data_IF_063686458445
#
_entry.id   IF_063686458445
#
_cell.length_a   1.000
_cell.length_b   1.000
_cell.length_c   1.000
_cell.angle_alpha   90.00
_cell.angle_beta   90.00
_cell.angle_gamma   90.00
#
_symmetry.space_group_name_H-M   'P 1'
#
loop_
_entity.id
_entity.type
_entity.pdbx_description
1 polymer ?
#
# COMPACT_ATOMS: atom_id res chain seq x y z
N UNK A 1 -0.03 -21.34 -9.01
CA UNK A 1 -0.01 -20.01 -10.15
C UNK A 1 1.40 -20.17 -11.31
N UNK A 2 1.17 -19.94 -12.87
CA UNK A 2 2.36 -19.52 -13.01
C UNK A 2 2.32 -17.90 -14.05
N UNK A 3 3.26 -17.60 -14.47
CA UNK A 3 2.97 -16.15 -14.89
C UNK A 3 1.90 -15.76 -15.89
N UNK A 4 1.68 -16.53 -16.51
CA UNK A 4 0.64 -16.22 -17.50
C UNK A 4 -0.74 -16.16 -16.77
N UNK A 5 -1.06 -17.10 -15.85
CA UNK A 5 -2.35 -16.83 -15.07
C UNK A 5 -1.91 -15.88 -14.06
N UNK A 6 -0.83 -15.34 -14.22
CA UNK A 6 -0.63 -13.93 -12.75
C UNK A 6 -1.40 -13.12 -13.72
N UNK A 7 -0.46 -12.74 -15.11
CA UNK A 7 -0.95 -11.28 -15.96
C UNK A 7 -2.35 -11.52 -16.28
N UNK A 8 -3.18 -12.63 -16.35
CA UNK A 8 -4.26 -12.50 -16.68
C UNK A 8 -4.57 -11.97 -15.79
N UNK A 9 -4.89 -12.74 -14.10
CA UNK A 9 -5.47 -12.87 -13.06
C UNK A 9 -5.75 -11.14 -12.25
N UNK A 10 -3.76 -10.26 -12.47
CA UNK A 10 -4.11 -9.16 -12.29
C UNK A 10 -4.11 -8.12 -13.34
N UNK A 11 -4.99 -8.63 -14.40
CA UNK A 11 -5.07 -7.66 -15.61
C UNK A 11 -3.72 -6.91 -16.03
N UNK A 12 -2.52 -7.23 -16.10
CA UNK A 12 -1.13 -6.05 -16.69
C UNK A 12 -1.00 -6.91 -17.89
N UNK A 13 0.01 -5.84 -18.04
CA UNK A 13 1.18 -5.86 -19.30
C UNK A 13 1.70 -7.50 -18.76
N UNK A 14 2.00 -7.67 -19.89
CA UNK A 14 3.25 -9.05 -19.92
C UNK A 14 5.16 -9.10 -19.27
N UNK A 15 5.00 -7.32 -19.72
CA UNK A 15 6.15 -6.82 -19.10
C UNK A 15 5.63 -6.30 -17.88
N UNK A 16 4.83 -5.93 -17.00
CA UNK A 16 4.40 -6.27 -15.49
C UNK A 16 4.43 -7.38 -15.17
N UNK A 17 4.05 -8.38 -15.15
CA UNK A 17 3.95 -9.88 -15.05
C UNK A 17 5.24 -10.59 -14.90
N UNK A 18 6.12 -10.41 -15.81
CA UNK A 18 7.69 -10.75 -15.75
C UNK A 18 8.71 -10.21 -14.59
N UNK A 19 8.14 -8.95 -14.41
CA UNK A 19 8.83 -8.06 -13.48
C UNK A 19 8.51 -8.62 -12.31
N UNK A 20 6.86 -8.52 -12.09
CA UNK A 20 6.20 -8.88 -10.45
C UNK A 20 5.70 -10.53 -10.28
N UNK A 21 6.29 -11.46 -10.76
CA UNK A 21 5.78 -12.79 -10.97
C UNK A 21 6.56 -13.64 -9.99
N UNK A 22 7.70 -13.25 -9.78
CA UNK A 22 8.36 -14.45 -9.26
C UNK A 22 8.70 -13.63 -8.18
N UNK A 23 8.13 -12.26 -7.58
CA UNK A 23 8.59 -11.95 -6.39
C UNK A 23 7.16 -12.06 -5.52
N UNK A 24 5.99 -12.33 -6.18
CA UNK A 24 4.95 -12.15 -6.00
C UNK A 24 4.31 -13.87 -4.98
N UNK A 25 5.05 -14.67 -6.10
CA UNK A 25 5.12 -16.34 -6.11
C UNK A 25 5.61 -16.56 -4.91
N UNK A 26 7.13 -15.79 -4.60
CA UNK A 26 7.94 -16.15 -3.67
C UNK A 26 7.02 -15.51 -2.38
N UNK A 27 6.53 -14.61 -2.42
CA UNK A 27 6.08 -13.73 -1.39
C UNK A 27 5.00 -14.74 -0.80
N UNK A 28 3.88 -14.86 -1.67
CA UNK A 28 2.74 -15.72 -1.31
C UNK A 28 2.84 -17.40 -0.60
N UNK A 29 3.97 -17.61 -1.25
CA UNK A 29 4.51 -18.99 -0.28
C UNK A 29 5.07 -18.88 0.49
N UNK A 30 5.84 -17.87 1.13
CA UNK A 30 6.47 -17.40 2.30
C UNK A 30 5.53 -17.67 3.51
N UNK A 31 4.46 -16.52 3.04
CA UNK A 31 3.57 -16.37 3.58
C UNK A 31 1.82 -16.98 3.53
N UNK A 32 2.27 -18.38 2.80
CA UNK A 32 0.98 -19.48 3.35
C UNK A 32 0.02 -18.81 2.53
N UNK A 33 -0.15 -17.93 1.34
CA UNK A 33 -1.16 -17.53 0.75
C UNK A 33 -1.04 -18.86 -0.67
N UNK A 34 -1.68 -19.86 -0.27
CA UNK A 34 -1.45 -20.90 -1.72
C UNK A 34 -2.72 -21.62 -2.11
N UNK A 35 -3.63 -21.61 -1.32
CA UNK A 35 -5.15 -21.78 -2.14
C UNK A 35 -5.47 -20.83 -3.37
N UNK A 36 -5.69 -21.36 -4.19
CA UNK A 36 -6.25 -20.31 -5.34
C UNK A 36 -7.06 -19.20 -5.24
N UNK A 37 -8.01 -19.46 -4.87
CA UNK A 37 -9.10 -18.43 -4.15
C UNK A 37 -8.49 -17.17 -3.37
N UNK A 38 -7.43 -18.21 -2.37
CA UNK A 38 -7.03 -16.77 -1.47
C UNK A 38 -5.68 -15.84 -2.57
N UNK A 39 -4.76 -16.74 -3.24
CA UNK A 39 -4.35 -15.89 -4.29
C UNK A 39 -5.09 -15.02 -5.18
N UNK A 40 -5.93 -15.30 -5.61
CA UNK A 40 -7.11 -14.46 -6.08
C UNK A 40 -7.49 -13.14 -5.68
N UNK A 41 -7.74 -13.82 -4.30
CA UNK A 41 -7.88 -12.42 -2.98
C UNK A 41 -6.91 -11.19 -2.98
N UNK A 42 -5.81 -12.28 -2.94
CA UNK A 42 -4.23 -11.15 -2.34
C UNK A 42 -3.81 -10.33 -3.85
N UNK A 43 -4.16 -11.06 -4.89
CA UNK A 43 -3.22 -9.97 -6.25
C UNK A 43 -4.50 -9.18 -6.38
N UNK A 44 -6.07 -9.38 -6.12
CA UNK A 44 -6.92 -8.23 -6.49
C UNK A 44 -6.98 -7.27 -5.40
N UNK A 45 -6.29 -7.47 -4.36
CA UNK A 45 -6.35 -6.43 -2.98
C UNK A 45 -4.84 -5.58 -3.06
N UNK A 46 -3.94 -6.44 -3.62
CA UNK A 46 -2.55 -5.41 -3.72
C UNK A 46 -2.56 -4.62 -5.25
N UNK A 47 -3.44 -5.46 -6.43
CA UNK A 47 -3.91 -4.92 -7.80
C UNK A 47 -4.24 -3.62 -7.53
N UNK A 48 -4.98 -3.09 -6.38
CA UNK A 48 -5.86 -2.38 -5.98
C UNK A 48 -4.94 -0.96 -5.17
N UNK A 49 -4.43 -1.94 -4.36
CA UNK A 49 -3.33 -1.00 -3.36
C UNK A 49 -2.19 -0.10 -4.49
N UNK A 50 -1.69 -1.12 -5.71
CA UNK A 50 -0.27 -0.33 -5.69
C UNK A 50 -0.89 0.28 -7.36
N UNK A 51 -1.93 0.22 -7.78
CA UNK A 51 -2.55 0.68 -9.11
C UNK A 51 -2.17 0.01 -10.21
N UNK A 52 -2.51 -1.36 -9.81
CA UNK A 52 -2.32 -2.28 -10.56
C UNK A 52 -0.28 -2.39 -11.02
N UNK A 53 -0.48 -2.76 -9.82
CA UNK A 53 1.45 -2.94 -9.49
C UNK A 53 2.22 -2.06 -10.61
N UNK A 54 1.89 -0.80 -10.40
CA UNK A 54 2.81 -0.02 -10.91
C UNK A 54 3.11 1.06 -9.97
N UNK A 55 2.65 1.50 -8.40
CA UNK A 55 3.21 2.26 -7.85
C UNK A 55 3.48 1.62 -6.61
N UNK A 56 4.73 1.83 -6.04
CA UNK A 56 5.53 1.45 -4.77
C UNK A 56 5.69 2.22 -4.08
N UNK A 57 5.61 3.86 -4.52
CA UNK A 57 5.67 4.80 -3.34
C UNK A 57 4.76 6.34 -3.73
N UNK A 58 3.96 6.72 -2.22
CA UNK A 58 2.96 7.18 -2.09
C UNK A 58 3.31 8.48 -2.94
N UNK A 59 2.52 9.22 -3.48
CA UNK A 59 2.46 10.27 -4.41
C UNK A 59 1.56 11.62 -3.56
N UNK A 60 2.42 12.27 -3.26
CA UNK A 60 1.92 13.46 -2.25
C UNK A 60 1.59 14.75 -3.13
N UNK A 61 1.88 14.46 -4.56
CA UNK A 61 1.44 15.75 -5.49
C UNK A 61 0.19 16.64 -4.95
N UNK A 62 -0.08 16.41 -4.47
CA UNK A 62 -1.78 16.99 -4.30
C UNK A 62 -2.04 18.20 -4.45
N UNK A 63 -3.24 19.08 -5.29
CA UNK A 63 -3.69 19.85 -5.89
C UNK A 63 -4.21 20.84 -4.33
N UNK A 64 -4.14 22.02 -4.21
CA UNK A 64 -4.51 22.92 -3.04
C UNK A 64 -5.64 22.31 -2.48
N UNK A 65 -7.26 21.95 -3.25
CA UNK A 65 -8.32 21.74 -3.15
C UNK A 65 -8.18 20.41 -2.27
N UNK A 66 -7.59 19.30 -2.62
CA UNK A 66 -7.81 18.12 -2.69
C UNK A 66 -7.14 17.54 -0.84
N UNK A 67 -6.37 19.27 -0.34
CA UNK A 67 -5.28 18.21 0.87
C UNK A 67 -6.18 18.56 2.29
N UNK A 68 -7.14 19.18 2.73
CA UNK A 68 -8.01 19.53 3.17
C UNK A 68 -9.00 17.84 3.50
N UNK A 69 -9.82 18.10 2.38
CA UNK A 69 -10.64 16.76 1.92
C UNK A 69 -9.96 15.63 2.13
N UNK A 70 -8.86 15.31 1.55
CA UNK A 70 -8.21 14.08 2.06
C UNK A 70 -7.61 13.45 3.24
N UNK A 71 -6.83 14.63 3.99
CA UNK A 71 -6.17 14.50 5.37
C UNK A 71 -6.87 14.96 6.22
N UNK A 72 -7.88 15.90 6.23
CA UNK A 72 -8.78 16.75 7.48
C UNK A 72 -8.43 17.52 8.20
N UNK A 73 -9.14 18.60 8.16
CA UNK A 73 -8.92 20.29 8.93
C UNK A 73 -7.62 19.67 9.87
N UNK A 74 -8.07 18.91 10.73
CA UNK A 74 -7.44 18.73 11.96
C UNK A 74 -5.76 18.31 11.58
N UNK A 75 -5.10 17.83 10.64
CA UNK A 75 -4.28 17.48 10.29
C UNK A 75 -3.28 18.83 9.15
N UNK A 76 -4.50 19.57 8.19
CA UNK A 76 -3.38 20.63 7.52
C UNK A 76 -4.88 21.42 7.59
N UNK A 77 -4.44 22.86 8.17
CA UNK A 77 -5.39 23.88 7.48
C UNK A 77 -5.31 24.24 6.31
N UNK A 78 -6.75 25.17 5.83
CA UNK A 78 -6.81 26.01 4.29
C UNK A 78 -5.48 26.39 4.51
N UNK A 79 -5.15 27.26 5.25
CA UNK A 79 -3.90 28.27 4.57
C UNK A 79 -2.56 27.20 4.23
N UNK A 80 -2.38 25.70 5.45
CA UNK A 80 -1.31 25.06 4.79
C UNK A 80 -1.44 24.68 3.73
N UNK A 81 -2.25 24.29 3.40
CA UNK A 81 -2.76 23.50 2.02
C UNK A 81 -2.23 24.44 0.95
N UNK A 82 -3.19 26.01 1.03
CA UNK A 82 -2.57 27.24 0.24
C UNK A 82 -1.16 27.01 -0.32
N UNK A 83 -0.35 27.07 0.74
CA UNK A 83 0.75 27.06 1.16
C UNK A 83 1.75 25.84 0.32
N UNK A 84 1.44 24.71 0.50
CA UNK A 84 1.81 23.61 0.22
C UNK A 84 1.73 22.64 -1.29
N UNK A 85 0.48 22.78 -1.52
CA UNK A 85 -0.53 22.11 -2.38
C UNK A 85 -0.31 22.59 -3.75
N UNK A 86 -0.23 21.83 -5.01
CA UNK A 86 0.27 21.92 -6.14
C UNK A 86 -1.07 23.09 -6.91
N UNK A 87 -0.41 24.20 -7.47
CA UNK A 87 -1.30 24.94 -8.39
C UNK A 87 -0.90 25.00 -9.73
N UNK A 88 -1.64 25.93 -10.63
CA UNK A 88 -1.27 26.04 -12.07
C UNK A 88 0.23 26.79 -11.95
N UNK A 89 0.81 27.13 -10.80
CA UNK A 89 2.11 27.93 -10.98
C UNK A 89 3.12 27.65 -9.89
N UNK A 90 2.76 26.65 -9.11
CA UNK A 90 3.25 26.15 -7.80
C UNK A 90 3.06 24.72 -8.07
N UNK A 91 4.57 24.17 -8.06
CA UNK A 91 4.64 22.20 -7.23
C UNK A 91 4.45 22.02 -5.88
N UNK A 92 3.38 20.85 -5.91
CA UNK A 92 3.46 20.87 -4.48
C UNK A 92 4.47 20.37 -3.51
N UNK A 93 4.84 21.04 -2.11
CA UNK A 93 5.47 20.59 -1.34
C UNK A 93 5.37 19.08 -0.94
N UNK A 94 5.66 17.91 -1.50
CA UNK A 94 5.65 17.03 -1.10
C UNK A 94 5.74 16.20 0.18
N UNK A 95 7.39 16.72 0.38
CA UNK A 95 7.71 16.72 1.54
C UNK A 95 7.40 17.08 2.97
N UNK A 96 6.96 18.88 2.59
CA UNK A 96 6.50 19.41 3.76
C UNK A 96 5.11 18.62 4.24
N UNK A 97 4.06 18.53 3.15
CA UNK A 97 2.52 17.66 3.03
C UNK A 97 3.02 16.46 3.85
N UNK A 98 4.17 15.66 3.62
CA UNK A 98 3.95 14.69 4.59
C UNK A 98 4.45 14.83 6.03
N UNK A 99 5.20 15.72 6.02
CA UNK A 99 5.73 15.65 7.37
C UNK A 99 4.49 16.34 8.33
N UNK A 100 3.65 17.62 7.35
CA UNK A 100 2.37 17.99 8.07
C UNK A 100 1.43 16.74 8.49
N UNK A 101 1.07 15.80 7.48
CA UNK A 101 -0.33 15.13 7.75
C UNK A 101 0.24 14.12 8.10
N UNK A 102 1.47 13.52 8.64
CA UNK A 102 1.61 12.52 9.04
C UNK A 102 3.19 12.92 10.67
N UNK A 103 2.72 14.07 10.75
CA UNK A 103 3.38 14.58 12.14
C UNK A 103 2.93 14.91 13.49
N UNK A 104 3.31 16.00 13.80
CA UNK A 104 2.62 16.45 14.95
C UNK A 104 2.17 14.84 16.00
N UNK A 105 1.46 15.28 17.12
CA UNK A 105 0.19 14.45 18.10
C UNK A 105 -0.31 13.73 17.06
N UNK A 106 -0.90 13.74 16.04
CA UNK A 106 -1.65 12.95 15.57
C UNK A 106 -0.51 11.59 14.83
N UNK A 107 0.67 11.78 13.71
CA UNK A 107 1.62 11.53 13.37
C UNK A 107 1.89 10.36 14.83
N UNK A 108 2.54 10.65 15.71
CA UNK A 108 3.04 10.50 16.98
C UNK A 108 1.51 9.05 17.30
N UNK A 109 0.65 9.63 18.14
CA UNK A 109 -0.40 8.82 18.33
C UNK A 109 -0.61 7.22 17.31
N UNK A 110 -0.95 8.14 15.99
CA UNK A 110 -1.43 6.93 14.58
C UNK A 110 -0.79 6.12 14.36
N UNK A 111 0.80 6.37 13.89
CA UNK A 111 2.03 6.26 13.27
C UNK A 111 3.00 5.75 13.62
N UNK A 112 3.01 6.60 14.96
CA UNK A 112 4.58 6.04 15.87
C UNK A 112 5.86 7.01 15.53
N UNK A 113 5.49 8.24 14.68
CA UNK A 113 6.10 9.27 13.79
C UNK A 113 6.83 10.16 15.51
N UNK A 114 8.06 10.33 15.42
CA UNK A 114 8.49 10.78 16.74
C UNK A 114 9.04 12.08 16.48
N UNK A 115 9.79 12.34 15.37
CA UNK A 115 10.54 13.27 15.41
C UNK A 115 10.21 14.29 13.84
N UNK A 116 10.66 15.46 14.13
CA UNK A 116 10.41 16.08 12.45
C UNK A 116 11.24 15.56 11.66
N UNK A 117 10.54 15.44 10.15
CA UNK A 117 10.87 14.26 9.17
C UNK A 117 10.85 12.77 8.87
N UNK A 118 10.20 12.63 10.00
CA UNK A 118 9.19 10.91 10.35
C UNK A 118 8.31 11.11 9.25
N UNK A 119 7.49 11.65 9.14
CA UNK A 119 6.31 11.69 8.06
C UNK A 119 6.87 11.53 6.48
N UNK A 120 7.55 12.07 6.19
CA UNK A 120 8.28 11.88 5.00
C UNK A 120 9.03 10.81 4.85
N UNK A 121 10.29 10.45 5.87
CA UNK A 121 10.84 9.62 6.14
C UNK A 121 10.34 8.09 5.81
N UNK A 122 8.76 7.96 6.63
CA UNK A 122 8.42 6.70 6.57
C UNK A 122 7.10 6.79 6.20
N UNK A 123 6.96 7.91 4.52
CA UNK A 123 5.68 7.91 3.61
C UNK A 123 5.35 6.24 3.42
N UNK A 124 4.39 6.16 2.78
CA UNK A 124 3.73 4.97 2.25
C UNK A 124 4.81 4.38 0.96
N UNK A 125 5.16 2.93 0.82
CA UNK A 125 6.08 2.57 0.80
C UNK A 125 5.59 0.76 -0.07
N UNK A 126 5.89 0.46 -0.70
CA UNK A 126 5.39 -1.33 -1.27
C UNK A 126 4.16 -0.98 -1.80
N UNK A 127 3.48 -2.88 -1.89
CA UNK A 127 2.77 -2.72 -2.85
C UNK A 127 1.36 -2.69 -2.00
N UNK A 128 1.26 -2.80 -0.78
CA UNK A 128 0.44 -2.67 0.69
C UNK A 128 0.38 -0.80 0.97
N UNK A 129 1.85 -0.34 0.54
CA UNK A 129 1.72 1.28 0.97
C UNK A 129 2.13 1.37 2.89
N UNK A 130 2.66 0.54 3.20
CA UNK A 130 3.41 0.36 4.40
C UNK A 130 3.72 1.86 4.78
N UNK A 131 3.20 2.64 5.96
CA UNK A 131 3.00 4.04 6.07
C UNK A 131 3.23 4.17 7.95
N UNK A 132 4.22 4.87 8.28
CA UNK A 132 3.99 5.33 9.68
C UNK A 132 5.65 4.36 10.13
N UNK A 133 6.21 4.87 11.22
CA UNK A 133 7.34 4.34 12.11
C UNK A 133 7.10 3.35 12.58
N UNK A 134 6.09 2.82 13.60
CA UNK A 134 5.55 1.80 14.02
C UNK A 134 5.22 0.88 13.08
N UNK A 135 4.70 0.85 11.74
CA UNK A 135 4.41 -0.12 10.74
C UNK A 135 5.24 -0.28 10.16
N UNK A 136 7.18 0.65 9.81
CA UNK A 136 8.01 -0.18 9.28
C UNK A 136 8.69 -0.86 10.26
N UNK A 137 8.69 -0.90 11.80
CA UNK A 137 9.50 -0.88 12.70
C UNK A 137 8.96 -2.63 12.67
N UNK A 138 7.76 -3.20 12.29
CA UNK A 138 6.87 -4.43 12.94
C UNK A 138 6.85 -4.87 11.03
N UNK A 139 6.90 -4.43 10.19
CA UNK A 139 7.31 -5.41 8.84
C UNK A 139 8.56 -5.59 9.06
N UNK A 140 9.88 -4.25 9.38
CA UNK A 140 11.22 -4.50 9.63
C UNK A 140 11.67 -5.97 10.40
N UNK A 141 10.66 -6.09 11.49
CA UNK A 141 11.21 -7.63 12.40
C UNK A 141 10.81 -8.70 11.55
N UNK A 142 9.62 -8.64 11.13
CA UNK A 142 9.05 -9.76 10.52
C UNK A 142 9.39 -10.35 9.25
N UNK A 143 10.27 -9.26 8.46
CA UNK A 143 11.32 -9.66 6.90
C UNK A 143 12.55 -10.02 7.45
N UNK A 144 13.21 -9.55 9.11
CA UNK A 144 14.32 -9.54 9.19
C UNK A 144 14.86 -8.56 8.16
N UNK A 145 14.47 -7.44 8.28
CA UNK A 145 15.04 -5.73 7.53
C UNK A 145 15.26 -4.88 8.43
N UNK A 146 16.30 -4.14 8.30
CA UNK A 146 16.41 -2.76 9.18
C UNK A 146 15.64 -1.83 8.16
N UNK A 147 14.20 -1.85 8.31
CA UNK A 147 13.34 -0.91 7.50
C UNK A 147 13.00 1.11 8.28
N UNK A 148 13.72 0.20 9.90
CA UNK A 148 13.69 1.95 10.40
C UNK A 148 14.89 2.52 9.90
N UNK A 149 16.27 2.43 9.51
CA UNK A 149 17.14 3.42 9.16
C UNK A 149 16.87 3.40 7.88
N UNK A 150 16.73 2.51 6.43
CA UNK A 150 16.28 2.05 5.24
C UNK A 150 14.64 1.91 5.03
N UNK A 151 13.99 2.44 4.83
CA UNK A 151 12.87 2.48 4.78
C UNK A 151 12.77 2.45 3.15
N UNK A 152 13.56 2.82 2.34
CA UNK A 152 13.41 2.77 0.83
C UNK A 152 13.37 1.04 0.38
N UNK A 153 14.01 0.45 1.28
CA UNK A 153 13.96 -0.97 1.01
C UNK A 153 12.58 -1.63 0.61
N UNK A 154 11.76 -1.28 1.29
CA UNK A 154 10.56 -1.54 0.51
C UNK A 154 9.97 -0.81 -0.89
N UNK A 155 11.43 -0.11 -1.81
CA UNK A 155 10.40 0.21 -3.24
C UNK A 155 11.30 -0.97 -4.13
N UNK A 156 11.91 -2.02 -3.42
CA UNK A 156 12.44 -3.22 -4.37
C UNK A 156 11.27 -3.93 -4.22
N UNK A 157 11.32 -4.72 -5.49
CA UNK A 157 9.94 -5.19 -5.75
C UNK A 157 9.84 -6.71 -4.84
N UNK A 158 10.80 -7.25 -4.53
CA UNK A 158 11.28 -8.30 -3.58
C UNK A 158 10.74 -8.10 -1.87
N UNK A 159 10.98 -7.06 -1.51
CA UNK A 159 10.36 -6.53 -0.23
C UNK A 159 9.35 -5.92 -0.34
N UNK A 160 9.16 -5.20 -1.60
CA UNK A 160 6.73 -5.00 -2.04
C UNK A 160 6.65 -6.03 -1.85
N UNK A 161 6.77 -7.09 -2.02
CA UNK A 161 5.95 -8.53 -2.46
C UNK A 161 5.84 -8.86 -1.00
N UNK A 162 7.05 -8.63 -0.49
CA UNK A 162 7.10 -9.53 0.63
C UNK A 162 6.41 -9.14 1.66
N UNK A 163 6.85 -7.49 2.13
CA UNK A 163 5.73 -7.05 3.27
C UNK A 163 4.53 -6.74 2.43
N UNK A 164 3.84 -7.02 1.53
CA UNK A 164 2.51 -6.84 1.40
C UNK A 164 1.53 -8.41 1.60
N UNK A 165 2.71 -8.96 1.44
CA UNK A 165 2.19 -10.93 1.80
C UNK A 165 2.20 -11.00 3.44
N UNK A 166 3.01 -10.04 4.04
CA UNK A 166 3.26 -10.11 5.40
C UNK A 166 2.17 -9.76 6.06
N UNK A 167 1.82 -8.28 5.13
CA UNK A 167 0.52 -7.41 5.53
C UNK A 167 -0.64 -8.31 5.87
N UNK A 168 -1.09 -9.01 4.76
CA UNK A 168 -2.13 -9.62 4.52
C UNK A 168 -2.24 -10.49 5.39
N UNK A 169 -1.30 -11.99 5.45
CA UNK A 169 -1.04 -12.59 6.56
C UNK A 169 -1.37 -12.42 7.34
N UNK A 170 -0.95 -11.27 8.33
CA UNK A 170 -0.77 -10.87 9.55
C UNK A 170 -1.47 -9.99 10.31
N UNK A 171 -2.63 -9.68 8.95
CA UNK A 171 -3.48 -9.40 9.41
C UNK A 171 -5.39 -10.37 9.52
N UNK A 172 -4.89 -11.42 9.31
CA UNK A 172 -5.63 -12.87 9.35
C UNK A 172 -6.83 -12.94 7.99
N UNK A 173 -6.29 -12.16 6.97
CA UNK A 173 -7.00 -12.09 5.70
C UNK A 173 -7.03 -13.29 5.39
N UNK A 174 -6.39 -14.06 5.83
CA UNK A 174 -6.57 -15.59 5.34
C UNK A 174 -7.59 -16.60 6.03
N UNK A 175 -8.05 -16.06 6.87
CA UNK A 175 -9.30 -16.54 7.95
C UNK A 175 -10.54 -15.98 6.85
N UNK A 176 -10.49 -15.32 6.40
CA UNK A 176 -12.17 -14.80 5.18
C UNK A 176 -11.54 -15.29 3.44
N UNK A 177 -11.05 -16.15 3.74
CA UNK A 177 -10.92 -16.77 1.86
C UNK A 177 -12.14 -16.32 1.60
N UNK A 178 -12.75 -15.98 0.11
CA UNK A 178 -13.56 -15.60 -0.70
C UNK A 178 -14.62 -14.62 -0.29
N UNK A 179 -14.29 -13.79 0.99
CA UNK A 179 -14.99 -12.54 1.83
C UNK A 179 -14.45 -11.21 1.34
N UNK A 180 -14.67 -10.89 -0.21
CA UNK A 180 -13.83 -9.42 -1.04
C UNK A 180 -14.12 -8.65 0.70
N UNK A 181 -15.15 -8.44 1.06
CA UNK A 181 -15.82 -7.17 1.98
C UNK A 181 -15.17 -7.29 3.06
N UNK A 182 -15.18 -8.51 4.10
CA UNK A 182 -14.14 -8.23 5.05
C UNK A 182 -12.62 -8.83 5.01
N UNK A 183 -12.09 -8.77 3.80
CA UNK A 183 -10.67 -8.49 3.85
C UNK A 183 -10.63 -7.12 3.55
N UNK A 184 -11.16 -6.68 2.26
CA UNK A 184 -10.89 -5.38 2.00
C UNK A 184 -11.59 -4.61 3.30
N UNK A 185 -12.25 -4.95 4.33
CA UNK A 185 -12.43 -3.91 6.10
C UNK A 185 -10.87 -4.41 6.62
N UNK A 186 -10.10 -5.26 6.66
CA UNK A 186 -8.90 -6.12 7.26
C UNK A 186 -8.05 -4.85 6.12
N UNK A 187 -8.23 -4.85 5.63
CA UNK A 187 -6.33 -4.24 5.06
C UNK A 187 -6.64 -2.27 4.84
N UNK A 188 -7.44 -2.12 4.63
CA UNK A 188 -8.27 -0.34 4.25
C UNK A 188 -8.76 0.11 5.57
N UNK A 189 -9.44 -0.76 6.35
CA UNK A 189 -9.85 -0.08 7.81
C UNK A 189 -11.27 0.35 7.22
N UNK A 190 -11.72 0.01 6.36
CA UNK A 190 -12.86 0.74 5.78
C UNK A 190 -13.68 0.01 4.35
N UNK A 191 -14.53 0.69 3.83
CA UNK A 191 -15.17 0.08 2.48
C UNK A 191 -14.62 0.96 1.07
N UNK A 192 -13.53 1.29 0.90
CA UNK A 192 -12.66 2.36 0.26
C UNK A 192 -12.32 1.63 -1.09
N UNK A 193 -13.34 1.60 -2.03
CA UNK A 193 -13.33 0.93 -3.61
C UNK A 193 -13.37 -0.09 -3.40
N UNK A 194 -14.28 -0.75 -2.73
CA UNK A 194 -14.64 -1.83 -2.31
C UNK A 194 -15.36 -2.57 -4.00
N UNK A 195 -15.95 -1.73 -4.75
CA UNK A 195 -16.56 -2.09 -5.81
C UNK A 195 -15.54 -2.57 -7.00
N UNK A 196 -14.43 -1.33 -6.82
CA UNK A 196 -13.08 -1.55 -7.92
C UNK A 196 -12.59 -2.87 -7.29
N UNK A 197 -12.20 -3.39 -6.06
CA UNK A 197 -11.45 -4.89 -5.53
C UNK A 197 -12.00 -5.88 -5.63
N UNK A 198 -13.72 -5.89 -6.13
CA UNK A 198 -14.46 -7.06 -6.24
C UNK A 198 -14.47 -6.92 -7.44
N UNK A 199 -14.22 -6.11 -8.74
CA UNK A 199 -14.36 -6.70 -9.77
C UNK A 199 -12.97 -6.88 -10.25
N UNK A 200 -11.84 -6.87 -9.48
CA UNK A 200 -10.53 -7.37 -9.80
C UNK A 200 -9.97 -8.67 -9.17
N UNK A 201 -10.89 -8.95 -7.93
CA UNK A 201 -11.23 -10.41 -7.69
C UNK A 201 -11.93 -10.93 -8.21
N UNK A 202 -12.75 -11.00 -9.03
CA UNK A 202 -13.73 -11.56 -9.78
C UNK A 202 -13.05 -12.20 -11.34
N UNK A 203 -11.93 -10.91 -11.52
CA UNK A 203 -11.03 -11.35 -12.38
C UNK A 203 -10.02 -12.46 -12.09
N UNK A 204 -9.35 -12.14 -10.98
CA UNK A 204 -8.56 -13.04 -10.82
C UNK A 204 -8.96 -14.85 -10.00
N UNK A 205 -10.39 -14.61 -9.59
CA UNK A 205 -11.29 -15.62 -9.59
C UNK A 205 -10.91 -16.55 -10.94
N UNK A 206 -11.77 -15.74 -11.86
CA UNK A 206 -11.86 -16.57 -13.30
C UNK A 206 -10.88 -17.30 -13.49
N UNK A 207 -9.38 -16.86 -13.48
CA UNK A 207 -8.35 -17.18 -14.21
C UNK A 207 -7.73 -18.26 -13.27
N UNK A 208 -7.95 -18.54 -11.97
CA UNK A 208 -6.97 -18.87 -11.12
C UNK A 208 -8.22 -19.90 -10.25
N UNK A 209 -9.43 -20.20 -10.23
CA UNK A 209 -10.33 -21.06 -9.51
C UNK A 209 -11.03 -20.88 -10.21
#
# INVERSE_FOLDING_TARGET
MNQSQFQRAAGISAGLAARWFPHIDAAMKEYGITAPLDQAMFIAQMGHESTRFTRLVENLNYAVENLVPTFGSHRITQQQAAALGRTATQPANQKAIANLVYGGEWGKEHLGNQVAGDGWKYRGRGLKQITGLSNYRSCGQALKLDLVTHPELLEKDEYAARSAAWFYASRGCLLHSGDIERVTLLINGGRNGLDKRRALFNLAKSVLV
#
